data_IF_912585076317
#
_entry.id   IF_912585076317
#
_cell.length_a   1.000
_cell.length_b   1.000
_cell.length_c   1.000
_cell.angle_alpha   90.00
_cell.angle_beta   90.00
_cell.angle_gamma   90.00
#
_symmetry.space_group_name_H-M   'P 1'
#
loop_
_entity.id
_entity.type
_entity.pdbx_description
1 polymer ?
#
# COMPACT_ATOMS: atom_id res chain seq x y z
N UNK A 1 -13.60 -3.61 13.60
CA UNK A 1 -12.41 -3.03 12.68
C UNK A 1 -12.19 -1.76 12.88
N UNK A 2 -10.81 -1.42 12.87
CA UNK A 2 -10.38 -0.09 12.93
C UNK A 2 -10.19 0.34 11.87
N UNK A 3 -9.64 1.94 11.89
CA UNK A 3 -9.58 2.75 10.65
C UNK A 3 -8.22 3.50 11.52
N UNK A 4 -7.76 3.82 10.06
CA UNK A 4 -6.50 4.70 9.68
C UNK A 4 -6.50 6.19 9.36
N UNK A 5 -5.74 6.94 9.84
CA UNK A 5 -5.71 8.51 9.54
C UNK A 5 -4.75 8.56 8.61
N UNK A 6 -4.44 9.05 7.69
CA UNK A 6 -4.00 9.05 6.70
C UNK A 6 -2.81 10.34 6.33
N UNK A 7 -2.16 10.99 6.19
CA UNK A 7 -1.88 12.29 6.16
C UNK A 7 -0.67 12.29 4.81
N UNK A 8 -1.18 13.01 3.93
CA UNK A 8 -0.55 13.22 2.39
C UNK A 8 0.09 14.30 2.62
N UNK A 9 0.96 14.51 1.36
CA UNK A 9 1.40 16.09 1.03
C UNK A 9 0.86 16.94 1.08
N UNK A 10 -0.70 17.21 1.06
CA UNK A 10 -1.86 18.20 0.37
C UNK A 10 -3.08 17.48 1.75
N UNK A 11 -3.20 16.62 2.50
CA UNK A 11 -4.24 16.56 3.35
C UNK A 11 -4.25 15.51 4.40
N UNK A 12 -5.24 15.75 5.41
CA UNK A 12 -5.32 14.42 6.56
C UNK A 12 -6.79 13.75 6.34
N UNK A 13 -6.54 12.30 6.04
CA UNK A 13 -7.39 11.86 5.52
C UNK A 13 -8.24 10.88 6.66
N UNK A 14 -9.48 10.85 7.12
CA UNK A 14 -9.49 10.37 8.78
C UNK A 14 -10.63 9.29 7.99
N UNK A 15 -10.91 7.89 8.87
CA UNK A 15 -11.26 7.05 8.95
C UNK A 15 -11.27 6.01 7.31
N UNK A 16 -9.69 5.94 7.40
CA UNK A 16 -9.48 5.25 5.82
C UNK A 16 -9.30 3.43 6.52
N UNK A 17 -9.51 3.37 5.02
CA UNK A 17 -9.12 1.13 5.24
C UNK A 17 -8.76 0.74 3.87
N UNK A 18 -7.97 0.00 3.70
CA UNK A 18 -6.94 -0.52 3.13
C UNK A 18 -8.58 -1.53 2.27
N UNK A 19 -7.73 -1.55 0.80
CA UNK A 19 -7.98 -2.92 -0.09
C UNK A 19 -7.28 -3.45 -0.59
N UNK A 20 -6.83 -4.52 -0.42
CA UNK A 20 -5.80 -5.36 -1.29
C UNK A 20 -6.67 -6.32 -2.46
N UNK A 21 -4.99 -6.05 -3.31
CA UNK A 21 -5.54 -6.21 -4.74
C UNK A 21 -4.36 -7.34 -5.39
N UNK A 22 -4.28 -7.97 -6.47
CA UNK A 22 -2.88 -8.08 -7.22
C UNK A 22 -2.58 -7.34 -8.76
N UNK A 23 -1.63 -6.95 -8.59
CA UNK A 23 -1.34 -6.94 -10.18
C UNK A 23 -1.33 -7.82 -11.02
N UNK A 24 -2.12 -7.67 -12.45
CA UNK A 24 -2.09 -9.44 -13.64
C UNK A 24 -1.05 -9.11 -13.62
N UNK A 25 0.28 -8.14 -14.02
CA UNK A 25 1.49 -8.53 -15.21
C UNK A 25 2.32 -9.63 -14.38
N UNK A 26 2.07 -9.72 -12.83
CA UNK A 26 3.84 -10.19 -12.21
C UNK A 26 3.19 -10.52 -10.81
N UNK A 27 1.47 -9.89 -10.63
CA UNK A 27 1.05 -11.05 -9.10
C UNK A 27 1.54 -10.40 -8.01
N UNK A 28 2.09 -9.00 -8.05
CA UNK A 28 2.78 -8.37 -6.86
C UNK A 28 1.07 -8.03 -6.08
N UNK A 29 1.27 -8.01 -4.79
CA UNK A 29 0.13 -7.23 -4.44
C UNK A 29 0.28 -5.96 -4.31
N UNK A 30 -1.02 -4.99 -4.69
CA UNK A 30 -2.09 -4.15 -4.32
C UNK A 30 -2.20 -3.56 -3.48
N UNK A 31 -1.99 -2.42 -2.73
CA UNK A 31 -2.75 -1.68 -1.85
C UNK A 31 -3.35 -0.52 -1.85
N UNK A 32 -4.27 -0.22 -1.80
CA UNK A 32 -5.32 0.91 -1.80
C UNK A 32 -5.84 1.59 -0.34
N UNK A 33 -5.71 2.63 -0.39
CA UNK A 33 -6.76 3.33 0.88
C UNK A 33 -7.41 4.31 0.33
N UNK A 34 -8.30 4.21 1.23
CA UNK A 34 -9.64 4.45 0.69
C UNK A 34 -10.91 4.96 2.01
N UNK A 35 -10.93 5.82 2.00
CA UNK A 35 -12.68 5.88 2.86
C UNK A 35 -14.05 6.28 2.16
N UNK A 36 -14.91 6.35 2.79
CA UNK A 36 -16.46 6.12 1.87
C UNK A 36 -16.86 7.79 1.74
N UNK A 37 -16.04 8.86 2.93
CA UNK A 37 -16.33 10.00 2.12
C UNK A 37 -16.00 10.50 0.98
N UNK A 38 -14.25 9.95 0.71
CA UNK A 38 -13.93 10.83 -0.55
C UNK A 38 -13.66 9.23 -1.75
N UNK A 39 -13.67 8.27 -1.30
CA UNK A 39 -13.31 7.01 -2.07
C UNK A 39 -11.84 7.21 -2.13
N UNK A 40 -11.20 6.43 -3.45
CA UNK A 40 -10.03 6.43 -3.03
C UNK A 40 -9.22 7.06 -3.26
N UNK A 41 -7.79 7.37 -2.40
CA UNK A 41 -7.13 8.32 -1.56
C UNK A 41 -5.63 8.41 -2.39
N UNK A 42 -5.80 7.12 -2.21
CA UNK A 42 -4.33 6.31 -2.88
C UNK A 42 -3.60 5.18 -3.09
N UNK A 43 -3.24 4.51 -4.05
CA UNK A 43 -2.95 3.53 -3.76
C UNK A 43 -1.13 3.71 -3.83
N UNK A 44 -1.20 2.66 -2.73
CA UNK A 44 0.55 2.63 -1.95
C UNK A 44 1.61 1.70 -2.93
N UNK A 45 0.97 1.04 -4.14
CA UNK A 45 2.21 0.19 -4.51
C UNK A 45 2.19 0.35 -5.80
N UNK A 46 2.86 -0.01 -6.95
CA UNK A 46 2.97 0.15 -8.34
C UNK A 46 3.57 -1.13 -8.75
N UNK A 47 3.35 -1.79 -9.85
CA UNK A 47 3.89 -2.40 -10.59
C UNK A 47 4.75 -2.09 -11.68
N UNK A 48 6.19 -3.04 -11.18
CA UNK A 48 7.39 -3.06 -11.90
C UNK A 48 7.51 -4.47 -12.56
N UNK A 49 6.45 -4.94 -13.02
CA UNK A 49 6.68 -6.07 -13.67
C UNK A 49 7.88 -6.90 -13.34
N UNK A 50 7.80 -7.30 -11.76
CA UNK A 50 9.17 -7.65 -10.95
C UNK A 50 8.61 -9.32 -10.96
N UNK A 51 8.78 -10.46 -11.61
CA UNK A 51 8.02 -11.81 -11.12
C UNK A 51 9.07 -12.21 -10.26
N UNK A 52 10.16 -12.16 -9.81
CA UNK A 52 10.76 -12.32 -8.62
C UNK A 52 10.57 -11.84 -6.82
N UNK A 53 9.00 -10.96 -7.32
CA UNK A 53 9.16 -10.72 -5.70
C UNK A 53 8.64 -11.72 -5.04
N UNK A 54 8.65 -11.51 -3.95
CA UNK A 54 7.98 -12.97 -2.88
C UNK A 54 6.68 -12.35 -2.68
N UNK A 55 5.47 -13.05 -2.18
CA UNK A 55 4.50 -13.18 -2.58
C UNK A 55 3.73 -11.56 -1.27
N UNK A 56 4.35 -11.71 -0.28
CA UNK A 56 3.86 -10.30 0.53
C UNK A 56 4.53 -9.22 0.25
N UNK A 57 5.40 -9.48 -0.96
CA UNK A 57 6.39 -7.89 -1.03
C UNK A 57 5.79 -7.60 -2.25
N UNK A 58 6.15 -6.00 -2.28
CA UNK A 58 5.71 -4.63 -3.38
C UNK A 58 6.63 -4.17 -3.32
N UNK A 59 6.35 -3.21 -4.19
CA UNK A 59 7.33 -1.97 -4.24
C UNK A 59 6.55 -1.09 -4.14
N UNK A 60 6.54 0.07 -3.26
CA UNK A 60 5.83 1.32 -2.51
C UNK A 60 5.63 2.35 -3.87
N UNK A 61 5.11 3.42 -4.09
CA UNK A 61 5.26 3.97 -5.19
C UNK A 61 5.12 5.36 -4.85
N UNK A 62 6.57 5.49 -3.85
CA UNK A 62 7.05 6.66 -3.14
C UNK A 62 7.48 8.17 -4.69
N UNK A 63 6.87 7.83 -5.39
CA UNK A 63 7.33 9.18 -6.65
C UNK A 63 5.60 9.48 -6.60
N UNK A 64 4.68 8.82 -6.26
CA UNK A 64 3.30 9.62 -6.23
C UNK A 64 2.89 9.74 -4.79
N UNK A 65 3.44 9.08 -3.62
CA UNK A 65 2.75 9.03 -2.28
C UNK A 65 4.40 9.23 -1.31
N UNK A 66 4.82 9.98 -1.37
CA UNK A 66 6.61 10.42 -0.46
C UNK A 66 6.24 9.72 0.72
N UNK A 67 4.76 10.13 1.08
CA UNK A 67 4.79 10.15 2.31
C UNK A 67 4.50 8.39 2.84
N UNK A 68 4.13 7.43 1.62
CA UNK A 68 3.96 6.27 1.48
C UNK A 68 4.48 5.42 2.84
N UNK A 69 6.09 5.60 2.67
CA UNK A 69 6.58 4.51 3.60
C UNK A 69 7.08 4.46 5.06
N UNK A 70 6.99 5.98 5.28
CA UNK A 70 6.47 6.42 6.81
C UNK A 70 5.40 6.21 7.03
N UNK A 71 4.43 6.01 6.89
CA UNK A 71 2.72 5.58 6.81
C UNK A 71 2.96 4.08 7.23
N UNK A 72 3.18 3.13 6.05
CA UNK A 72 3.00 1.96 6.36
C UNK A 72 3.91 1.53 7.55
N UNK A 73 5.26 2.07 7.95
CA UNK A 73 6.37 2.10 9.30
C UNK A 73 5.10 2.28 10.14
N UNK A 74 4.69 3.29 10.61
CA UNK A 74 3.81 3.73 11.72
C UNK A 74 3.56 2.93 11.96
N UNK A 75 2.42 2.56 11.22
CA UNK A 75 1.22 1.70 11.26
C UNK A 75 1.54 0.24 11.63
N UNK A 76 2.43 -0.16 11.29
CA UNK A 76 3.28 -1.60 11.56
C UNK A 76 2.56 -2.15 10.31
N UNK A 77 2.22 -1.85 9.14
CA UNK A 77 1.63 -2.81 7.35
C UNK A 77 2.54 -3.12 6.91
N UNK A 78 4.04 -2.56 7.08
CA UNK A 78 4.92 -2.96 6.05
C UNK A 78 6.20 -2.62 6.46
N UNK A 79 7.08 -3.46 6.48
CA UNK A 79 8.67 -3.18 6.73
C UNK A 79 9.70 -3.01 5.17
N UNK A 80 10.75 -2.69 5.58
CA UNK A 80 11.39 -2.20 4.38
C UNK A 80 11.88 -3.68 4.34
N UNK A 81 12.54 -4.18 3.17
CA UNK A 81 13.49 -5.13 2.89
C UNK A 81 14.60 -5.34 2.31
N UNK A 82 15.00 -3.42 1.62
CA UNK A 82 16.30 -2.96 1.33
C UNK A 82 16.32 -3.36 -0.15
N UNK A 83 15.44 -4.06 -0.38
CA UNK A 83 15.83 -4.35 -1.99
C UNK A 83 14.60 -2.88 -2.48
N UNK A 84 15.52 -2.73 -3.82
CA UNK A 84 15.04 -1.47 -4.53
C UNK A 84 15.06 -1.59 -6.28
N UNK A 85 13.98 -1.12 -6.66
CA UNK A 85 14.50 -1.10 -8.37
C UNK A 85 13.96 0.16 -9.19
N UNK A 86 14.95 0.75 -9.70
CA UNK A 86 14.65 1.56 -10.66
C UNK A 86 14.08 1.17 -11.94
N UNK A 87 12.92 2.65 -11.77
CA UNK A 87 11.91 2.39 -13.39
C UNK A 87 12.14 4.23 -13.77
N UNK A 88 12.39 4.28 -14.66
CA UNK A 88 12.08 5.34 -14.92
C UNK A 88 13.31 6.45 -14.32
N UNK A 89 12.92 7.59 -13.92
CA UNK A 89 14.30 8.03 -13.00
C UNK A 89 14.07 8.00 -11.58
N UNK A 90 13.09 7.25 -11.78
CA UNK A 90 12.16 7.14 -9.86
C UNK A 90 12.73 5.35 -9.39
N UNK A 91 13.30 5.40 -8.10
CA UNK A 91 13.70 4.60 -7.82
C UNK A 91 12.81 3.76 -6.42
N UNK A 92 12.25 2.57 -6.43
CA UNK A 92 11.04 2.30 -5.58
C UNK A 92 11.34 1.27 -4.65
N UNK A 93 11.30 1.63 -3.00
CA UNK A 93 11.39 0.79 -2.52
C UNK A 93 10.53 -0.93 -2.26
N UNK A 94 11.05 -1.61 -2.23
CA UNK A 94 10.43 -3.20 -2.07
C UNK A 94 10.28 -3.11 -0.40
N UNK A 95 8.61 -3.19 -0.21
CA UNK A 95 8.49 -3.73 1.32
C UNK A 95 7.35 -4.85 1.63
N UNK A 96 7.84 -5.43 2.65
CA UNK A 96 7.19 -6.35 2.82
C UNK A 96 5.78 -5.98 3.81
N UNK A 97 5.11 -6.85 3.30
CA UNK A 97 3.58 -6.00 3.76
C UNK A 97 3.20 -6.62 5.17
N UNK A 98 2.43 -6.96 5.80
CA UNK A 98 1.73 -7.16 7.33
C UNK A 98 0.61 -7.59 6.76
N UNK A 99 -0.11 -8.86 5.99
CA UNK A 99 -1.32 -9.32 6.18
C UNK A 99 -2.42 -9.16 6.76
N UNK A 100 -1.89 -9.66 8.28
CA UNK A 100 -2.81 -9.66 9.34
C UNK A 100 -3.06 -8.19 9.92
N UNK A 101 -2.02 -7.46 9.79
CA UNK A 101 -2.33 -6.63 10.17
C UNK A 101 -2.79 -5.62 9.66
N UNK A 102 -2.69 -5.67 7.85
CA UNK A 102 -3.63 -5.06 6.96
C UNK A 102 -5.33 -5.85 7.15
N UNK A 103 -5.52 -6.80 7.65
CA UNK A 103 -6.40 -7.19 7.56
C UNK A 103 -7.29 -6.61 8.51
N UNK A 104 -6.84 -5.93 9.66
CA UNK A 104 -7.66 -5.52 10.69
C UNK A 104 -8.10 -3.85 10.08
N UNK A 105 -7.67 -3.55 9.17
CA UNK A 105 -8.08 -2.23 8.19
C UNK A 105 -8.50 -2.16 7.03
N UNK A 106 -8.74 -3.91 6.63
CA UNK A 106 -10.00 -4.25 5.61
C UNK A 106 -11.33 -4.20 5.60
N UNK A 107 -12.37 -3.95 4.98
CA UNK A 107 -13.51 -4.13 5.09
C UNK A 107 -13.94 -4.89 5.17
N UNK A 108 -15.00 -5.37 5.89
CA UNK A 108 -15.48 -6.26 5.98
C UNK A 108 -16.18 -6.64 4.99
N UNK A 109 -16.00 -8.02 4.92
CA UNK A 109 -17.51 -8.40 3.34
C UNK A 109 -19.01 -7.99 3.90
N UNK A 110 -19.46 -7.43 3.21
CA UNK A 110 -21.04 -7.08 3.77
C UNK A 110 -21.52 -7.48 2.77
N UNK A 111 -21.09 -7.87 1.97
CA UNK A 111 -22.15 -8.89 1.17
C UNK A 111 -22.18 -10.33 0.89
N UNK A 112 -22.75 -10.76 1.47
CA UNK A 112 -23.06 -11.96 1.51
C UNK A 112 -23.73 -12.25 1.71
#
# INVERSE_FOLDING_TARGET
MGFLNVKTSYSVYKNCMLRLGKYMMDESLAVEIYNRQDGEIARLTTCLCDPTLPEDVAYVDTNNCPWAVTFLEENGLAEKTGRTKRSGYCVYPAMRFNREKIAQFEEKNKWR
#
